data_IF_280129664521
#
_entry.id   IF_280129664521
#
_cell.length_a   1.000
_cell.length_b   1.000
_cell.length_c   1.000
_cell.angle_alpha   90.00
_cell.angle_beta   90.00
_cell.angle_gamma   90.00
#
_symmetry.space_group_name_H-M   'P 1'
#
loop_
_entity.id
_entity.type
_entity.pdbx_description
1 polymer ?
#
# COMPACT_ATOMS: atom_id res chain seq x y z
N UNK A 1 -74.89 -13.70 -15.87
CA UNK A 1 -73.99 -13.45 -16.59
C UNK A 1 -72.69 -12.50 -16.05
N UNK A 2 -72.64 -12.80 -14.89
CA UNK A 2 -71.95 -12.58 -13.67
C UNK A 2 -70.40 -13.49 -12.89
N UNK A 3 -70.53 -15.15 -12.71
CA UNK A 3 -70.48 -15.84 -13.05
C UNK A 3 -69.20 -16.17 -13.97
N UNK A 4 -69.50 -16.10 -15.15
CA UNK A 4 -68.37 -16.33 -16.29
C UNK A 4 -67.21 -15.28 -16.58
N UNK A 5 -67.32 -14.31 -15.89
CA UNK A 5 -66.77 -13.03 -15.81
C UNK A 5 -65.29 -13.14 -14.46
N UNK A 6 -65.26 -13.64 -13.67
CA UNK A 6 -64.84 -14.35 -12.39
C UNK A 6 -63.83 -15.58 -12.65
N UNK A 7 -64.15 -16.53 -13.71
CA UNK A 7 -63.47 -17.59 -13.88
C UNK A 7 -61.89 -17.22 -14.79
N UNK A 8 -62.54 -16.35 -15.67
CA UNK A 8 -60.95 -15.66 -16.64
C UNK A 8 -60.26 -14.70 -16.13
N UNK A 9 -60.71 -14.38 -14.96
CA UNK A 9 -59.61 -13.21 -14.04
C UNK A 9 -59.09 -14.29 -13.14
N UNK A 10 -59.15 -15.39 -13.07
CA UNK A 10 -58.52 -16.69 -12.07
C UNK A 10 -57.49 -17.35 -13.44
N UNK A 11 -57.78 -17.16 -14.76
CA UNK A 11 -57.27 -17.83 -15.52
C UNK A 11 -56.38 -17.27 -16.02
N UNK A 12 -56.23 -16.13 -16.23
CA UNK A 12 -54.81 -14.37 -16.31
C UNK A 12 -53.68 -14.65 -15.04
N UNK A 13 -54.06 -15.15 -14.14
CA UNK A 13 -53.08 -15.25 -13.01
C UNK A 13 -52.20 -16.36 -12.84
N UNK A 14 -52.45 -17.76 -14.09
CA UNK A 14 -51.33 -19.00 -13.94
C UNK A 14 -50.68 -18.91 -15.05
N UNK A 15 -50.38 -17.28 -15.44
CA UNK A 15 -49.00 -17.56 -16.53
C UNK A 15 -47.62 -16.41 -16.40
N UNK A 16 -47.26 -15.84 -14.61
CA UNK A 16 -46.02 -15.38 -14.55
C UNK A 16 -45.75 -16.08 -12.87
N UNK A 17 -45.32 -17.25 -12.71
CA UNK A 17 -44.41 -17.26 -11.76
C UNK A 17 -43.80 -18.64 -12.68
N UNK A 18 -42.48 -18.84 -12.44
CA UNK A 18 -41.50 -19.53 -12.54
C UNK A 18 -40.69 -19.13 -13.87
N UNK A 19 -40.14 -18.08 -14.53
CA UNK A 19 -38.58 -17.62 -14.88
C UNK A 19 -38.40 -17.16 -13.50
N UNK A 20 -38.07 -18.17 -12.80
CA UNK A 20 -37.05 -18.39 -11.48
C UNK A 20 -35.57 -18.16 -11.72
N UNK A 21 -34.86 -16.79 -11.46
CA UNK A 21 -33.14 -16.85 -11.87
C UNK A 21 -32.97 -18.12 -10.53
N UNK A 22 -31.97 -19.08 -11.63
CA UNK A 22 -31.47 -19.65 -10.47
C UNK A 22 -30.11 -19.22 -10.19
N UNK A 23 -30.39 -19.45 -8.48
CA UNK A 23 -29.17 -19.12 -7.66
C UNK A 23 -28.27 -19.73 -7.79
N UNK A 24 -28.00 -20.81 -8.51
CA UNK A 24 -26.83 -21.73 -9.09
C UNK A 24 -25.61 -20.88 -9.15
N UNK A 25 -24.14 -21.51 -8.48
CA UNK A 25 -23.19 -20.70 -8.55
C UNK A 25 -22.89 -21.21 -10.42
N UNK A 26 -22.29 -19.96 -11.17
CA UNK A 26 -22.08 -20.17 -12.36
C UNK A 26 -20.18 -19.88 -12.48
N UNK A 27 -20.22 -18.82 -11.91
CA UNK A 27 -18.22 -19.05 -11.43
C UNK A 27 -18.14 -18.37 -10.73
N UNK A 28 -16.48 -18.93 -10.42
CA UNK A 28 -15.85 -18.57 -9.18
C UNK A 28 -15.01 -17.92 -9.28
N UNK A 29 -15.11 -16.39 -8.91
CA UNK A 29 -13.68 -15.33 -9.22
C UNK A 29 -12.81 -15.60 -7.46
N UNK A 30 -11.33 -15.48 -7.78
CA UNK A 30 -10.59 -15.86 -6.13
C UNK A 30 -10.17 -14.48 -6.14
N UNK A 31 -9.94 -13.52 -4.55
CA UNK A 31 -9.31 -12.21 -5.17
C UNK A 31 -8.50 -11.88 -3.94
N UNK A 32 -7.40 -11.82 -4.04
CA UNK A 32 -6.89 -11.49 -5.01
C UNK A 32 -6.37 -12.70 -5.80
N UNK A 33 -5.72 -13.08 -7.06
CA UNK A 33 -5.87 -13.71 -7.96
C UNK A 33 -4.12 -13.97 -8.03
N UNK A 34 -2.96 -12.88 -7.46
CA UNK A 34 -1.84 -13.35 -6.59
C UNK A 34 -1.64 -12.60 -5.81
N UNK A 35 -0.86 -12.73 -4.83
CA UNK A 35 -0.24 -12.77 -3.72
C UNK A 35 0.97 -12.92 -3.25
N UNK A 36 1.71 -12.42 -2.44
CA UNK A 36 3.09 -12.33 -2.21
C UNK A 36 3.06 -12.21 -0.53
N UNK A 37 3.36 -13.21 -0.23
CA UNK A 37 3.44 -12.78 1.82
C UNK A 37 5.24 -13.17 2.24
N UNK A 38 5.64 -12.57 3.50
CA UNK A 38 6.53 -13.05 3.81
C UNK A 38 6.68 -14.36 4.58
N UNK A 39 7.24 -15.46 4.61
CA UNK A 39 7.03 -16.62 5.86
C UNK A 39 6.22 -16.00 7.15
N UNK A 40 5.34 -16.67 7.62
CA UNK A 40 4.32 -16.14 8.94
C UNK A 40 3.68 -15.12 8.43
N UNK A 41 3.54 -14.25 7.64
CA UNK A 41 2.16 -13.32 6.69
C UNK A 41 1.12 -14.57 6.74
N UNK A 42 0.48 -13.81 6.78
CA UNK A 42 -1.16 -14.10 6.80
C UNK A 42 -2.11 -13.06 6.08
N UNK A 43 -3.07 -13.43 4.90
CA UNK A 43 -3.53 -12.89 3.94
C UNK A 43 -4.85 -13.24 3.26
N UNK A 44 -6.08 -12.82 3.77
CA UNK A 44 -7.46 -13.03 3.33
C UNK A 44 -7.65 -13.63 1.58
N UNK A 45 -7.82 -14.41 1.66
CA UNK A 45 -8.66 -14.24 -0.23
C UNK A 45 -9.97 -14.80 -0.11
N UNK A 46 -10.59 -13.85 -0.91
CA UNK A 46 -12.23 -14.46 -1.37
C UNK A 46 -12.37 -14.83 -2.44
N UNK A 47 -13.46 -15.68 -2.41
CA UNK A 47 -14.39 -15.90 -3.47
C UNK A 47 -15.42 -15.31 -3.65
N UNK A 48 -15.51 -15.00 -4.22
CA UNK A 48 -16.78 -13.80 -5.64
C UNK A 48 -17.49 -15.24 -6.50
N UNK A 49 -18.58 -15.21 -5.69
CA UNK A 49 -19.95 -15.99 -6.84
C UNK A 49 -20.57 -15.53 -7.54
N UNK A 50 -21.10 -16.04 -8.52
CA UNK A 50 -21.92 -15.67 -9.58
C UNK A 50 -22.87 -16.22 -10.49
N UNK A 51 -24.06 -15.65 -10.17
CA UNK A 51 -25.32 -16.39 -11.03
C UNK A 51 -25.02 -16.20 -12.67
N UNK A 52 -25.68 -17.41 -13.69
CA UNK A 52 -25.31 -17.60 -14.79
C UNK A 52 -25.35 -16.27 -15.39
N UNK A 53 -26.66 -15.10 -14.94
CA UNK A 53 -26.73 -13.61 -15.56
C UNK A 53 -25.59 -12.56 -15.31
N UNK A 54 -24.58 -13.43 -14.35
CA UNK A 54 -23.43 -12.44 -13.59
C UNK A 54 -23.74 -11.41 -12.51
N UNK A 55 -24.32 -12.06 -11.94
CA UNK A 55 -25.34 -11.17 -10.68
C UNK A 55 -24.27 -12.01 -9.38
N UNK A 56 -23.79 -11.02 -8.44
CA UNK A 56 -23.17 -12.05 -7.30
C UNK A 56 -24.16 -12.42 -6.29
N UNK A 57 -23.88 -13.74 -5.99
CA UNK A 57 -24.10 -14.25 -4.99
C UNK A 57 -23.72 -14.42 -3.72
N UNK A 58 -24.64 -14.49 -2.67
CA UNK A 58 -24.13 -14.09 -1.04
C UNK A 58 -24.22 -15.77 -0.65
N UNK A 59 -23.60 -15.77 0.80
CA UNK A 59 -24.20 -17.42 1.35
C UNK A 59 -23.34 -18.18 0.86
N UNK A 60 -23.52 -18.62 -0.18
CA UNK A 60 -22.82 -19.52 -1.15
C UNK A 60 -21.59 -20.56 0.05
N UNK A 61 -21.83 -22.05 -0.47
CA UNK A 61 -20.72 -22.02 0.48
C UNK A 61 -19.00 -22.70 -0.46
N UNK A 62 -18.31 -22.11 0.33
CA UNK A 62 -16.97 -22.34 -0.27
C UNK A 62 -16.46 -22.78 0.30
N UNK A 63 -15.29 -24.35 -0.34
CA UNK A 63 -14.41 -25.09 0.32
C UNK A 63 -12.89 -24.71 -0.08
N UNK A 64 -11.60 -23.82 0.59
CA UNK A 64 -10.59 -23.56 0.38
C UNK A 64 -9.67 -24.62 0.74
N UNK A 65 -8.70 -24.96 -0.49
CA UNK A 65 -7.61 -25.99 -0.65
C UNK A 65 -6.33 -25.19 -1.17
N UNK A 66 -5.19 -24.93 -0.65
CA UNK A 66 -3.42 -25.28 -0.93
C UNK A 66 -3.43 -25.98 -1.95
N UNK A 67 -2.38 -26.01 -2.88
CA UNK A 67 -1.80 -26.56 -3.55
C UNK A 67 -0.71 -27.71 -2.93
N UNK A 68 0.19 -27.16 -1.68
CA UNK A 68 0.96 -26.99 -0.99
C UNK A 68 1.19 -26.35 0.49
N UNK A 69 0.34 -26.80 1.29
CA UNK A 69 0.16 -26.57 2.37
C UNK A 69 1.77 -26.56 3.11
N UNK A 70 2.27 -27.06 2.80
CA UNK A 70 4.03 -26.92 3.25
C UNK A 70 4.74 -25.46 2.95
N UNK A 71 4.17 -25.02 1.79
CA UNK A 71 4.52 -23.07 1.42
C UNK A 71 3.51 -22.34 2.16
N UNK A 72 2.15 -22.58 1.65
CA UNK A 72 1.27 -22.05 2.36
C UNK A 72 0.00 -22.82 2.66
N UNK A 73 -0.41 -22.55 4.01
CA UNK A 73 -1.85 -23.29 4.23
C UNK A 73 -3.06 -22.01 4.24
N UNK A 74 -4.30 -22.57 3.84
CA UNK A 74 -5.81 -21.77 3.89
C UNK A 74 -6.38 -22.10 5.01
N UNK A 75 -7.33 -21.29 5.55
CA UNK A 75 -8.19 -22.19 6.21
C UNK A 75 -9.25 -21.91 5.49
N UNK A 76 -11.13 -22.47 6.76
CA UNK A 76 -11.82 -22.96 5.81
C UNK A 76 -12.67 -20.99 5.34
N UNK A 77 -12.29 -19.90 6.21
CA UNK A 77 -12.57 -18.61 5.30
C UNK A 77 -12.08 -18.25 4.37
N UNK A 78 -10.88 -18.68 3.92
CA UNK A 78 -10.24 -18.39 2.60
C UNK A 78 -8.88 -17.69 3.48
N UNK A 79 -8.56 -17.67 4.82
CA UNK A 79 -7.21 -16.92 5.05
C UNK A 79 -5.93 -17.77 5.10
N UNK A 80 -5.24 -17.25 4.25
CA UNK A 80 -3.80 -17.91 3.82
C UNK A 80 -2.77 -17.83 4.66
N UNK A 81 -1.92 -18.58 5.24
CA UNK A 81 -0.56 -18.37 6.52
C UNK A 81 0.69 -18.55 5.44
N UNK A 82 1.48 -18.04 5.80
CA UNK A 82 2.58 -18.02 4.92
C UNK A 82 3.23 -19.30 5.72
N UNK A 83 3.69 -20.77 5.23
CA UNK A 83 4.56 -21.06 6.02
C UNK A 83 5.96 -21.46 5.54
N UNK A 84 6.73 -21.65 4.34
CA UNK A 84 7.90 -21.76 3.74
C UNK A 84 7.75 -20.91 2.38
N UNK A 85 9.32 -21.19 1.92
CA UNK A 85 9.24 -19.63 1.21
C UNK A 85 8.83 -21.01 -0.48
N UNK A 86 8.14 -20.03 -1.45
CA UNK A 86 7.83 -21.38 -3.00
C UNK A 86 6.61 -20.50 -3.39
N UNK A 87 5.93 -20.93 -4.17
CA UNK A 87 4.75 -20.91 -4.27
C UNK A 87 3.61 -22.08 -4.24
N UNK A 88 2.26 -21.65 -4.20
CA UNK A 88 1.36 -22.26 -3.71
C UNK A 88 -0.05 -21.71 -4.38
N UNK A 89 -1.21 -22.65 -4.89
CA UNK A 89 -2.48 -22.07 -5.60
C UNK A 89 -3.22 -22.64 -4.46
N UNK A 90 -4.10 -21.36 -4.46
CA UNK A 90 -5.30 -20.91 -3.63
C UNK A 90 -6.79 -21.47 -4.25
N UNK A 91 -6.98 -22.26 -4.22
CA UNK A 91 -8.27 -22.87 -4.89
C UNK A 91 -9.75 -22.93 -4.13
N UNK A 92 -10.51 -21.69 -4.39
CA UNK A 92 -12.00 -21.58 -3.91
C UNK A 92 -13.02 -22.75 -5.01
N UNK A 93 -13.46 -23.16 -4.19
CA UNK A 93 -14.45 -24.77 -4.57
C UNK A 93 -15.85 -24.05 -4.36
N UNK A 94 -17.19 -23.94 -4.73
CA UNK A 94 -18.78 -23.99 -4.37
C UNK A 94 -19.37 -24.40 -5.78
N UNK A 95 -20.16 -25.37 -5.23
CA UNK A 95 -21.08 -26.51 -6.35
C UNK A 95 -19.94 -27.04 -7.25
N UNK A 96 -19.84 -26.84 -8.56
CA UNK A 96 -19.24 -27.21 -9.64
C UNK A 96 -17.80 -26.47 -10.47
N UNK A 97 -18.30 -25.40 -9.58
CA UNK A 97 -16.86 -24.41 -10.05
C UNK A 97 -16.67 -23.89 -9.19
N UNK A 98 -14.67 -23.62 -9.84
CA UNK A 98 -14.07 -22.87 -8.87
C UNK A 98 -13.18 -21.97 -9.70
N UNK A 99 -12.34 -21.38 -8.52
CA UNK A 99 -11.26 -20.15 -9.15
C UNK A 99 -9.97 -20.23 -7.92
N UNK A 100 -8.76 -19.38 -9.02
CA UNK A 100 -7.42 -20.03 -7.92
C UNK A 100 -6.74 -18.57 -8.27
N UNK A 101 -5.98 -18.42 -7.20
CA UNK A 101 -5.02 -17.29 -6.75
C UNK A 101 -3.88 -17.62 -6.60
N UNK A 102 -2.68 -17.11 -7.25
CA UNK A 102 -1.36 -17.58 -6.88
C UNK A 102 -0.76 -16.87 -5.30
N UNK A 103 -0.37 -18.00 -4.61
CA UNK A 103 0.26 -17.29 -3.40
C UNK A 103 1.95 -17.39 -3.63
N UNK A 104 2.82 -16.61 -3.85
CA UNK A 104 4.26 -16.71 -3.35
C UNK A 104 4.24 -16.17 -2.19
N UNK A 105 4.93 -17.31 -1.34
CA UNK A 105 6.32 -16.69 -0.34
C UNK A 105 7.66 -16.82 -0.53
N UNK A 106 7.53 -15.77 0.13
CA UNK A 106 9.03 -15.22 -0.09
C UNK A 106 9.40 -15.29 1.89
N UNK A 107 10.97 -15.47 1.57
CA UNK A 107 11.88 -15.41 2.94
C UNK A 107 11.98 -13.60 3.19
N UNK A 108 11.50 -13.18 4.16
CA UNK A 108 12.21 -11.92 4.28
C UNK A 108 13.95 -12.05 4.08
N UNK A 109 14.02 -10.78 3.23
CA UNK A 109 15.62 -10.39 3.19
C UNK A 109 16.52 -10.58 4.10
N UNK A 110 17.56 -11.18 3.40
CA UNK A 110 19.00 -11.43 4.83
C UNK A 110 19.47 -10.30 4.82
N UNK A 111 18.83 -8.89 4.45
CA UNK A 111 19.45 -7.90 4.66
C UNK A 111 18.70 -7.10 5.98
N UNK A 112 19.30 -5.75 6.26
CA UNK A 112 18.64 -4.66 6.99
C UNK A 112 16.81 -4.31 6.94
N UNK A 113 16.44 -5.15 5.73
CA UNK A 113 15.20 -4.67 5.56
C UNK A 113 13.94 -5.78 5.12
N UNK A 114 14.07 -6.34 6.59
CA UNK A 114 13.14 -7.76 6.62
C UNK A 114 11.86 -8.13 5.44
N UNK A 115 11.15 -6.62 5.50
CA UNK A 115 9.91 -6.85 4.63
C UNK A 115 10.15 -6.83 2.90
N UNK A 116 11.49 -6.71 2.66
CA UNK A 116 12.12 -6.60 1.02
C UNK A 116 11.37 -7.97 0.32
N UNK A 117 11.28 -8.20 -0.78
CA UNK A 117 10.85 -8.99 -1.24
C UNK A 117 11.94 -9.99 -1.57
N UNK A 118 11.96 -11.08 -1.98
CA UNK A 118 13.06 -11.78 -2.31
C UNK A 118 13.35 -11.77 -3.96
N UNK A 119 14.05 -11.45 -4.03
CA UNK A 119 14.77 -11.64 -6.27
C UNK A 119 14.18 -10.04 -6.75
N UNK A 120 14.16 -8.86 -5.82
CA UNK A 120 14.07 -7.72 -6.44
C UNK A 120 15.49 -7.36 -6.39
N UNK A 121 15.68 -6.39 -7.41
CA UNK A 121 17.09 -5.93 -8.29
C UNK A 121 17.23 -4.71 -7.17
N UNK A 122 17.94 -4.41 -6.86
CA UNK A 122 18.56 -3.15 -5.88
C UNK A 122 18.85 -2.04 -6.81
N UNK A 123 17.71 -0.75 -6.57
CA UNK A 123 18.11 0.18 -7.27
C UNK A 123 18.76 1.63 -7.21
N UNK A 124 18.96 1.53 -5.65
CA UNK A 124 19.50 2.67 -4.94
C UNK A 124 19.28 2.59 -3.47
N UNK A 125 20.70 2.31 -2.78
CA UNK A 125 21.01 2.08 -1.27
C UNK A 125 22.14 3.13 -1.11
N UNK A 126 21.67 4.20 -0.42
CA UNK A 126 22.05 5.45 -0.55
C UNK A 126 22.15 5.60 1.20
N UNK A 127 23.44 5.74 1.79
CA UNK A 127 23.42 5.98 3.40
C UNK A 127 23.76 7.43 3.48
N UNK A 128 23.10 8.55 2.77
CA UNK A 128 23.36 9.94 2.69
C UNK A 128 24.87 9.69 3.20
N UNK A 129 26.06 10.16 2.77
CA UNK A 129 27.29 10.38 3.07
C UNK A 129 27.79 10.91 2.42
N UNK A 130 26.58 11.72 0.86
CA UNK A 130 26.82 12.88 0.23
C UNK A 130 25.66 13.25 -0.34
N UNK A 131 25.11 14.48 -0.24
CA UNK A 131 23.88 14.84 -1.08
C UNK A 131 24.48 14.66 -2.71
N UNK A 132 23.46 14.98 -3.32
CA UNK A 132 23.55 14.26 -5.04
C UNK A 132 24.53 13.84 -5.20
N UNK A 133 24.13 12.75 -4.92
CA UNK A 133 25.76 11.48 -5.02
C UNK A 133 25.09 10.07 -5.47
N UNK A 134 25.82 8.94 -5.68
CA UNK A 134 25.75 7.99 -5.89
C UNK A 134 23.83 7.31 -6.67
N UNK A 135 23.66 8.41 -7.66
CA UNK A 135 22.47 8.45 -8.39
C UNK A 135 21.57 9.20 -7.92
N UNK A 136 21.97 9.81 -7.12
CA UNK A 136 20.29 10.77 -6.47
C UNK A 136 20.70 12.11 -6.88
N UNK A 137 19.84 12.75 -6.73
CA UNK A 137 19.75 14.11 -7.39
C UNK A 137 19.10 15.24 -6.17
N UNK A 138 19.87 16.09 -5.65
CA UNK A 138 19.35 17.12 -4.67
C UNK A 138 18.23 18.12 -5.64
N UNK A 139 17.25 18.23 -5.39
CA UNK A 139 16.58 19.27 -6.20
C UNK A 139 15.33 20.05 -5.37
N UNK A 140 15.07 21.15 -5.81
CA UNK A 140 14.14 22.08 -4.71
C UNK A 140 14.99 22.92 -3.69
N UNK A 141 16.36 22.68 -3.57
CA UNK A 141 16.40 22.61 -1.93
C UNK A 141 17.55 24.85 -1.95
N UNK A 142 16.71 25.47 -2.99
CA UNK A 142 16.90 26.82 -3.64
C UNK A 142 17.68 27.40 -2.38
N UNK A 143 16.64 27.35 -1.17
CA UNK A 143 16.66 27.86 0.44
C UNK A 143 18.28 26.92 1.22
N UNK A 144 18.47 26.00 0.53
CA UNK A 144 19.86 25.13 1.72
C UNK A 144 19.22 24.29 2.68
N UNK A 145 17.94 24.37 2.83
CA UNK A 145 17.26 23.66 3.93
C UNK A 145 17.46 22.36 3.64
N UNK A 146 18.03 21.35 2.96
CA UNK A 146 18.65 20.39 3.22
C UNK A 146 19.79 20.33 3.02
N UNK A 147 20.19 19.65 4.66
CA UNK A 147 21.82 19.38 4.42
C UNK A 147 22.45 17.92 4.94
N UNK A 148 23.53 17.75 4.91
CA UNK A 148 24.16 16.77 5.56
C UNK A 148 23.93 16.93 7.37
N UNK A 149 23.77 16.34 7.79
CA UNK A 149 23.91 16.15 9.16
C UNK A 149 25.12 14.63 9.74
N UNK A 150 24.82 14.69 11.08
CA UNK A 150 25.33 13.33 11.79
C UNK A 150 24.83 13.33 12.79
N UNK A 151 24.36 12.10 13.24
CA UNK A 151 24.08 11.35 14.05
C UNK A 151 24.17 10.19 14.34
N UNK A 152 24.89 9.72 15.25
CA UNK A 152 26.14 8.91 15.45
C UNK A 152 25.17 7.62 16.02
N UNK A 153 23.58 7.70 16.76
CA UNK A 153 22.59 6.98 16.69
C UNK A 153 21.57 6.80 15.59
N UNK A 154 22.39 6.70 14.42
CA UNK A 154 21.64 6.80 13.19
C UNK A 154 22.11 5.33 12.96
N UNK A 155 20.87 4.70 12.82
CA UNK A 155 20.51 2.98 12.87
C UNK A 155 21.11 1.86 12.30
N UNK A 156 21.53 2.59 10.68
CA UNK A 156 22.29 1.75 9.75
C UNK A 156 23.59 2.50 9.06
N UNK A 157 23.52 3.64 9.02
CA UNK A 157 24.48 4.48 8.28
C UNK A 157 25.47 4.78 9.06
N UNK A 158 25.18 4.93 10.53
CA UNK A 158 26.35 6.23 11.55
C UNK A 158 27.47 6.80 10.55
N UNK A 159 27.72 7.84 10.84
CA UNK A 159 27.29 9.07 11.40
C UNK A 159 25.98 9.91 10.84
N UNK A 160 26.01 9.50 9.05
CA UNK A 160 26.16 9.93 8.30
C UNK A 160 24.04 10.69 8.22
N UNK A 161 23.53 11.76 8.24
CA UNK A 161 21.94 11.41 7.79
C UNK A 161 21.88 13.01 7.16
N UNK A 162 20.74 12.68 5.90
CA UNK A 162 20.25 14.19 5.42
C UNK A 162 19.43 14.74 6.64
N UNK A 163 19.67 15.66 6.63
CA UNK A 163 18.37 16.96 7.21
C UNK A 163 18.30 17.89 6.89
N UNK A 164 16.68 17.42 7.06
CA UNK A 164 15.62 18.80 6.01
C UNK A 164 15.10 19.69 7.43
N UNK A 165 15.36 21.01 7.34
CA UNK A 165 14.83 21.70 8.72
C UNK A 165 13.64 22.38 8.05
N UNK A 166 13.21 22.79 9.22
CA UNK A 166 12.02 23.87 9.04
C UNK A 166 12.23 24.70 10.01
N UNK A 167 12.49 26.40 9.31
CA UNK A 167 12.71 27.51 10.12
C UNK A 167 11.77 27.69 10.70
N UNK A 168 11.29 28.77 11.83
CA UNK A 168 10.37 29.53 11.87
C UNK A 168 10.07 30.19 10.52
N UNK A 169 9.13 30.62 10.26
CA UNK A 169 8.38 31.28 8.95
C UNK A 169 8.49 30.27 7.82
N UNK A 170 8.42 29.01 7.66
CA UNK A 170 8.19 28.45 6.60
C UNK A 170 7.14 27.97 6.56
N UNK A 171 6.71 28.49 5.52
CA UNK A 171 4.96 28.04 5.01
C UNK A 171 4.62 26.78 4.25
N UNK A 172 3.64 26.35 4.87
CA UNK A 172 2.83 25.02 5.11
C UNK A 172 2.90 25.24 3.38
N UNK A 173 2.94 24.13 2.93
CA UNK A 173 2.47 23.42 1.08
C UNK A 173 3.29 22.98 0.51
N UNK A 174 5.04 23.52 1.07
CA UNK A 174 6.38 23.19 0.01
C UNK A 174 7.08 21.91 1.41
N UNK A 175 8.16 22.19 0.40
CA UNK A 175 9.74 21.32 1.86
C UNK A 175 10.54 22.06 1.49
N UNK A 176 11.29 21.51 2.94
CA UNK A 176 12.91 22.13 2.27
C UNK A 176 13.62 21.99 0.99
N UNK A 177 13.40 20.74 0.68
CA UNK A 177 13.90 20.32 -0.90
C UNK A 177 13.68 19.06 -0.64
N UNK A 178 14.27 18.32 -1.86
CA UNK A 178 13.95 16.50 -2.11
C UNK A 178 15.25 16.30 -2.03
N UNK A 179 15.76 14.75 -1.67
CA UNK A 179 16.47 14.15 -2.52
C UNK A 179 15.81 13.30 -3.47
N UNK A 180 16.05 12.94 -5.40
CA UNK A 180 15.15 12.14 -5.85
C UNK A 180 16.39 11.64 -6.60
N UNK A 181 15.47 9.71 -7.07
CA UNK A 181 16.12 9.13 -7.46
C UNK A 181 15.40 8.48 -9.03
N UNK A 182 15.66 8.53 -10.00
CA UNK A 182 15.23 8.30 -11.33
C UNK A 182 15.01 6.24 -10.71
N UNK A 183 13.76 6.11 -11.51
CA UNK A 183 13.63 4.61 -11.61
C UNK A 183 13.55 3.76 -12.47
N UNK A 184 13.59 2.59 -13.09
CA UNK A 184 13.94 1.43 -14.59
C UNK A 184 12.73 1.68 -15.11
N UNK A 185 10.87 2.53 -14.92
CA UNK A 185 10.36 2.01 -15.06
C UNK A 185 9.86 0.81 -13.98
N UNK A 186 9.51 0.98 -12.91
CA UNK A 186 9.17 -0.45 -11.97
C UNK A 186 7.59 -0.47 -12.04
N UNK A 187 7.47 -1.53 -11.78
CA UNK A 187 5.68 -2.20 -11.35
C UNK A 187 5.58 -3.16 -10.16
N UNK A 188 6.65 -3.14 -9.84
CA UNK A 188 7.35 -3.67 -8.01
C UNK A 188 8.35 -2.90 -7.59
N UNK A 189 8.02 -1.76 -6.57
CA UNK A 189 9.26 -1.48 -5.55
C UNK A 189 8.77 -1.93 -4.22
N UNK A 190 9.97 -1.78 -3.11
CA UNK A 190 10.17 -1.82 -2.22
C UNK A 190 11.12 -0.68 -2.30
N UNK A 191 10.54 -0.07 -0.84
CA UNK A 191 11.72 1.33 -0.04
C UNK A 191 11.91 0.70 1.07
N UNK A 192 13.45 0.83 2.02
CA UNK A 192 13.37 1.14 3.02
C UNK A 192 13.95 2.37 3.61
N UNK A 193 13.37 2.87 4.52
CA UNK A 193 14.05 4.27 5.30
C UNK A 193 14.05 3.92 6.49
N UNK A 194 15.36 4.60 7.37
CA UNK A 194 15.04 4.95 8.47
C UNK A 194 14.68 6.74 8.87
N UNK A 195 13.76 6.77 9.37
CA UNK A 195 13.69 8.38 9.17
C UNK A 195 13.29 8.39 11.19
N UNK A 196 13.74 10.08 11.22
CA UNK A 196 13.04 10.41 12.58
C UNK A 196 12.82 12.10 12.62
N UNK A 197 11.66 12.43 12.70
CA UNK A 197 11.09 13.83 13.15
C UNK A 197 11.76 13.82 14.46
N UNK A 198 11.54 15.48 14.32
CA UNK A 198 11.93 16.37 15.47
C UNK A 198 11.32 16.06 16.56
N UNK A 199 11.45 16.17 18.09
CA UNK A 199 10.85 16.51 19.19
C UNK A 199 10.73 18.16 19.80
N UNK A 200 10.21 18.96 19.78
CA UNK A 200 8.71 18.89 19.54
C UNK A 200 8.76 18.90 18.09
N UNK A 201 7.49 18.73 17.34
CA UNK A 201 7.24 18.41 15.92
C UNK A 201 5.70 19.67 15.91
N UNK A 202 5.93 20.77 15.30
CA UNK A 202 4.43 21.53 14.80
C UNK A 202 4.00 20.74 14.33
N UNK A 203 2.90 20.03 13.80
CA UNK A 203 2.12 19.46 13.10
C UNK A 203 1.78 20.19 12.16
N UNK A 204 1.00 20.50 10.82
CA UNK A 204 -0.12 21.21 10.21
C UNK A 204 -0.90 21.18 10.19
N UNK A 205 -1.64 22.55 10.69
CA UNK A 205 -3.36 22.54 10.48
C UNK A 205 -4.07 21.24 9.58
N UNK A 206 -3.83 20.92 7.85
CA UNK A 206 -3.83 20.22 7.69
C UNK A 206 -4.11 18.66 7.98
N UNK A 207 -3.44 18.20 9.15
CA UNK A 207 -2.87 16.92 9.87
C UNK A 207 -2.26 16.43 8.68
N UNK A 208 -1.45 16.96 8.04
CA UNK A 208 -0.66 16.30 6.80
C UNK A 208 0.61 16.71 6.97
N UNK A 209 1.78 15.60 7.25
CA UNK A 209 3.62 16.01 7.11
C UNK A 209 3.85 14.91 6.14
N UNK A 210 4.59 15.02 4.95
CA UNK A 210 4.43 13.90 3.34
C UNK A 210 6.24 13.80 3.98
N UNK A 211 6.47 12.73 3.91
CA UNK A 211 7.68 11.88 4.05
C UNK A 211 8.39 11.35 2.73
N UNK A 212 7.88 10.94 2.21
CA UNK A 212 8.43 10.32 0.93
C UNK A 212 7.28 10.15 0.01
N UNK A 213 7.31 9.99 -1.22
CA UNK A 213 6.98 10.03 -2.60
C UNK A 213 7.31 9.06 -3.75
N UNK A 214 6.87 8.36 -4.35
CA UNK A 214 6.91 7.96 -5.30
C UNK A 214 5.72 8.37 -7.25
N UNK A 215 6.28 8.57 -7.92
CA UNK A 215 5.47 9.06 -9.34
C UNK A 215 5.84 8.52 -10.77
N UNK A 216 4.69 8.25 -10.74
CA UNK A 216 4.13 6.95 -12.11
C UNK A 216 4.87 8.48 -13.52
N UNK A 217 5.19 7.38 -14.42
CA UNK A 217 5.92 8.44 -15.69
C UNK A 217 4.04 8.83 -16.16
N UNK A 218 3.02 8.44 -15.77
CA UNK A 218 1.47 8.93 -15.75
C UNK A 218 1.17 10.19 -15.73
N UNK A 219 1.91 10.68 -14.39
CA UNK A 219 1.52 11.43 -14.02
C UNK A 219 0.82 11.63 -12.68
N UNK A 220 0.59 12.36 -11.56
CA UNK A 220 0.25 12.02 -10.29
C UNK A 220 1.14 10.99 -9.06
N UNK A 221 0.95 11.13 -8.52
CA UNK A 221 1.91 10.66 -7.32
C UNK A 221 1.04 9.16 -6.56
N UNK A 222 1.99 8.63 -5.42
CA UNK A 222 1.92 8.10 -4.08
C UNK A 222 2.77 8.63 -3.43
N UNK A 223 2.43 9.09 -1.77
CA UNK A 223 2.99 9.68 -0.84
C UNK A 223 2.65 8.72 0.51
N UNK A 224 3.62 8.46 1.57
CA UNK A 224 3.87 8.40 2.64
C UNK A 224 3.77 9.51 3.73
N UNK A 225 2.94 9.70 4.63
CA UNK A 225 2.94 10.72 5.41
C UNK A 225 2.58 10.04 6.45
N UNK A 226 3.11 11.05 7.95
CA UNK A 226 2.76 11.55 9.18
C UNK A 226 1.67 12.31 9.22
N UNK A 227 0.51 11.90 9.99
CA UNK A 227 -0.68 12.29 9.62
C UNK A 227 -1.40 12.31 11.01
N UNK A 228 -1.90 13.69 11.86
CA UNK A 228 -2.39 13.68 13.05
C UNK A 228 -2.27 15.44 13.19
N UNK A 229 -3.34 15.33 14.44
CA UNK A 229 -3.83 16.97 14.57
C UNK A 229 -2.36 17.38 14.54
N UNK A 230 -1.76 19.19 14.83
CA UNK A 230 -0.76 19.70 15.65
C UNK A 230 -0.57 19.17 16.83
N UNK A 231 0.53 18.62 17.15
CA UNK A 231 0.92 18.05 18.80
C UNK A 231 0.39 17.29 18.48
N UNK A 232 0.30 16.07 17.99
CA UNK A 232 -0.23 14.77 17.83
C UNK A 232 -1.50 13.70 18.27
N UNK A 233 -1.74 13.31 18.36
CA UNK A 233 -0.70 11.67 18.12
C UNK A 233 -0.71 11.14 16.56
N UNK A 234 0.22 10.84 16.95
CA UNK A 234 0.92 11.18 14.57
C UNK A 234 0.56 9.39 13.96
N UNK A 235 -0.18 9.19 13.32
CA UNK A 235 -0.08 8.07 12.50
C UNK A 235 0.75 7.69 11.38
N UNK A 236 1.03 6.61 10.51
CA UNK A 236 1.31 6.72 8.77
C UNK A 236 0.32 6.14 8.31
N UNK A 237 0.17 7.13 7.23
CA UNK A 237 -0.50 7.05 6.36
C UNK A 237 -0.28 7.18 4.29
N UNK A 238 -1.28 6.38 3.44
CA UNK A 238 -0.48 6.58 2.36
C UNK A 238 -1.94 7.34 1.76
N UNK A 239 -1.40 8.09 0.42
CA UNK A 239 -2.30 8.73 -0.09
C UNK A 239 -2.10 8.35 -1.53
N UNK A 240 -2.31 7.66 -2.73
CA UNK A 240 -2.28 7.80 -3.79
C UNK A 240 -3.14 8.91 -4.47
N UNK A 241 -2.48 9.98 -5.50
CA UNK A 241 -3.00 11.11 -6.25
C UNK A 241 -2.60 10.81 -7.50
N UNK A 242 -3.19 9.65 -8.28
CA UNK A 242 -3.46 9.74 -9.48
C UNK A 242 -4.49 10.02 -10.51
N UNK A 243 -4.01 10.78 -11.77
CA UNK A 243 -4.80 11.27 -12.76
C UNK A 243 -6.29 10.39 -12.79
N UNK A 244 -7.64 10.86 -12.55
CA UNK A 244 -8.57 10.05 -13.00
C UNK A 244 -8.59 9.11 -11.88
N UNK A 245 -8.40 9.10 -11.41
CA UNK A 245 -8.52 8.00 -9.84
C UNK A 245 -9.03 8.58 -8.47
N UNK A 246 -9.47 8.07 -7.66
CA UNK A 246 -9.96 8.61 -6.70
C UNK A 246 -9.48 8.31 -5.78
N UNK A 247 -9.02 10.13 -4.72
CA UNK A 247 -7.94 9.96 -4.30
C UNK A 247 -8.13 9.85 -2.80
N UNK A 248 -8.47 8.35 -2.15
CA UNK A 248 -8.62 8.09 -0.96
C UNK A 248 -7.59 7.86 -0.04
N UNK A 249 -7.61 8.40 0.87
CA UNK A 249 -6.53 7.65 1.97
C UNK A 249 -6.62 5.88 2.28
N UNK A 250 -5.53 5.98 2.50
CA UNK A 250 -5.24 4.23 2.79
C UNK A 250 -4.76 4.75 4.06
N UNK A 251 -5.51 3.77 5.05
CA UNK A 251 -5.48 4.51 6.70
C UNK A 251 -5.05 3.07 7.41
N UNK A 252 -4.71 3.00 8.23
CA UNK A 252 -3.85 1.65 8.68
C UNK A 252 -5.11 0.65 8.85
N UNK A 253 -5.32 -0.22 8.55
CA UNK A 253 -5.86 -1.55 8.45
C UNK A 253 -5.50 -2.82 9.12
N UNK A 254 -4.38 -2.95 9.56
CA UNK A 254 -4.19 -4.11 10.22
C UNK A 254 -3.46 -3.71 11.62
N UNK A 255 -2.70 -2.91 11.82
CA UNK A 255 -2.37 -2.16 13.15
C UNK A 255 -2.13 -1.30 13.23
N UNK A 256 -2.52 -0.29 14.13
CA UNK A 256 -2.17 1.24 14.17
C UNK A 256 -1.08 1.40 15.29
N UNK A 257 0.40 1.61 15.27
CA UNK A 257 1.09 2.08 15.44
C UNK A 257 1.54 3.49 15.53
N UNK A 258 1.43 4.21 16.64
CA UNK A 258 1.93 5.72 16.58
C UNK A 258 3.01 6.04 16.51
N UNK A 259 3.78 7.18 15.50
CA UNK A 259 4.74 7.69 15.32
C UNK A 259 5.13 8.18 17.20
N UNK A 260 6.50 7.91 17.49
CA UNK A 260 7.29 8.74 18.17
C UNK A 260 8.55 9.55 18.08
N UNK A 261 8.11 10.55 18.23
CA UNK A 261 8.97 12.00 17.87
C UNK A 261 10.47 12.07 18.49
N UNK A 262 11.33 12.27 18.24
CA UNK A 262 12.66 12.27 18.55
C UNK A 262 13.09 11.16 18.48
N UNK A 263 12.60 10.34 17.96
CA UNK A 263 13.11 8.78 17.78
C UNK A 263 13.36 7.85 16.09
N UNK A 264 14.63 7.28 15.55
CA UNK A 264 14.20 7.00 14.86
C UNK A 264 13.85 5.60 14.73
N UNK A 265 12.31 5.58 12.95
CA UNK A 265 11.87 4.54 12.86
C UNK A 265 12.15 4.16 11.56
N UNK A 266 11.86 2.99 11.83
CA UNK A 266 12.52 2.06 10.39
C UNK A 266 10.81 2.19 9.57
N UNK A 267 11.09 2.72 8.69
CA UNK A 267 9.43 2.72 7.39
C UNK A 267 10.08 1.54 6.35
N UNK A 268 9.41 0.86 6.14
CA UNK A 268 8.95 -0.27 5.08
C UNK A 268 7.60 0.11 4.10
N UNK A 269 7.72 -0.03 2.93
CA UNK A 269 6.76 0.39 1.80
C UNK A 269 7.21 -0.19 0.57
N UNK A 270 5.78 -1.02 0.51
CA UNK A 270 6.11 -1.97 -0.91
C UNK A 270 4.63 -2.02 -1.61
N UNK A 271 5.14 -1.40 -3.23
CA UNK A 271 3.99 -1.27 -4.17
C UNK A 271 4.20 -2.10 -5.24
N UNK A 272 2.76 -2.73 -5.54
CA UNK A 272 2.99 -4.02 -6.43
C UNK A 272 1.85 -3.22 -7.60
N UNK A 273 1.63 -2.74 -8.84
CA UNK A 273 0.90 -2.65 -9.58
C UNK A 273 -0.11 -3.88 -10.41
N UNK A 274 -1.64 -3.12 -9.83
CA UNK A 274 -2.42 -4.08 -10.47
C UNK A 274 -1.91 -4.54 -12.13
N UNK A 275 -2.78 -6.14 -11.85
CA UNK A 275 -2.38 -6.76 -13.16
C UNK A 275 -4.15 -6.81 -13.82
N UNK A 276 -5.34 -6.62 -13.35
CA UNK A 276 -6.29 -6.31 -13.37
C UNK A 276 -6.59 -4.90 -13.46
N UNK A 277 -7.63 -4.49 -13.95
CA UNK A 277 -8.11 -2.95 -13.52
C UNK A 277 -9.49 -2.85 -13.30
N UNK A 278 -10.50 -3.56 -13.37
CA UNK A 278 -11.79 -3.90 -13.13
C UNK A 278 -12.35 -5.37 -12.50
N UNK A 279 -12.05 -5.91 -11.14
CA UNK A 279 -11.48 -5.07 -10.06
C UNK A 279 -9.96 -4.76 -10.03
N UNK A 280 -9.69 -3.63 -9.75
CA UNK A 280 -8.23 -3.96 -9.21
C UNK A 280 -7.70 -4.85 -8.37
N UNK A 281 -6.10 -5.46 -8.48
CA UNK A 281 -5.36 -5.79 -7.65
C UNK A 281 -4.08 -5.95 -7.38
N UNK A 282 -4.04 -4.53 -7.33
CA UNK A 282 -2.76 -4.30 -6.66
C UNK A 282 -2.32 -3.74 -5.56
N UNK A 283 -1.43 -4.00 -5.20
CA UNK A 283 -0.74 -3.65 -3.46
C UNK A 283 -0.47 -2.72 -3.13
N UNK A 284 -0.53 -2.10 -2.02
CA UNK A 284 -0.07 -1.09 -1.19
C UNK A 284 0.24 -1.75 0.24
N UNK A 285 1.70 -2.02 0.77
CA UNK A 285 1.91 -2.34 1.88
C UNK A 285 2.81 -1.27 2.65
N UNK A 286 2.33 -1.28 4.17
CA UNK A 286 3.51 -0.50 4.70
C UNK A 286 3.95 -0.64 6.04
N UNK A 287 5.34 -0.48 6.94
CA UNK A 287 5.11 -1.18 8.35
C UNK A 287 5.94 0.11 9.15
N UNK A 288 5.93 0.23 10.08
CA UNK A 288 6.29 1.63 11.01
C UNK A 288 7.57 0.03 12.25
N UNK A 289 8.67 0.38 12.21
CA UNK A 289 9.23 -0.49 13.23
C UNK A 289 9.09 -2.10 13.19
N UNK A 290 9.01 -2.82 12.04
CA UNK A 290 8.65 -4.10 11.81
C UNK A 290 6.96 -4.81 11.94
N UNK A 291 6.26 -3.74 12.02
CA UNK A 291 4.76 -3.85 12.14
C UNK A 291 4.31 -3.77 11.04
N UNK A 292 3.06 -4.30 10.27
CA UNK A 292 2.51 -3.76 9.53
C UNK A 292 1.28 -3.53 9.97
N UNK A 293 1.15 -2.22 9.28
CA UNK A 293 0.20 -0.82 9.36
C UNK A 293 -0.52 -0.97 8.37
N UNK A 294 -0.91 -1.78 6.87
CA UNK A 294 -1.13 -1.43 6.22
C UNK A 294 -1.10 -2.00 4.96
N UNK A 295 -2.18 -3.26 5.12
CA UNK A 295 -2.24 -4.14 4.03
C UNK A 295 -3.47 -3.64 2.87
N UNK A 296 -3.26 -3.06 1.82
CA UNK A 296 -4.01 -2.80 0.55
C UNK A 296 -3.91 -3.79 -0.60
N UNK A 297 -4.81 -4.18 -1.25
CA UNK A 297 -4.73 -5.61 -2.60
C UNK A 297 -5.88 -5.38 -3.33
N UNK A 298 -6.63 -3.76 -3.50
CA UNK A 298 -7.23 -3.28 -4.50
C UNK A 298 -6.91 -2.25 -4.61
N UNK A 299 -5.75 -1.86 -4.96
CA UNK A 299 -5.40 -0.47 -5.39
C UNK A 299 -4.76 -0.41 -6.63
N UNK A 300 -5.59 0.64 -7.52
CA UNK A 300 -5.63 0.97 -8.70
C UNK A 300 -4.35 1.59 -8.75
N UNK A 301 -3.79 1.72 -9.76
CA UNK A 301 -2.42 1.95 -10.44
C UNK A 301 -2.82 2.55 -11.71
N UNK A 302 -2.30 3.60 -12.03
CA UNK A 302 -1.89 4.11 -13.36
C UNK A 302 -1.57 3.31 -14.29
N UNK A 303 -1.43 3.66 -15.53
CA UNK A 303 -0.85 2.61 -16.24
C UNK A 303 0.67 2.82 -16.53
N UNK A 304 1.35 3.73 -16.19
CA UNK A 304 2.83 4.35 -16.08
C UNK A 304 3.09 3.68 -15.41
N UNK A 305 4.27 3.10 -15.38
CA UNK A 305 5.22 2.34 -14.84
C UNK A 305 5.73 3.81 -13.77
N UNK A 306 6.47 3.33 -12.17
CA UNK A 306 7.26 4.18 -11.51
C UNK A 306 8.46 4.38 -11.96
N UNK A 307 8.36 5.91 -12.03
CA UNK A 307 10.07 6.22 -12.78
C UNK A 307 10.64 7.03 -11.82
N UNK A 308 10.11 8.28 -10.54
CA UNK A 308 11.06 8.86 -9.75
C UNK A 308 10.65 8.56 -8.33
N UNK A 309 11.41 8.16 -7.37
CA UNK A 309 11.46 8.12 -5.80
C UNK A 309 11.59 9.75 -5.33
N UNK A 310 11.17 10.40 -4.33
CA UNK A 310 11.35 11.37 -3.69
C UNK A 310 11.56 11.22 -2.05
N UNK A 311 12.55 11.39 -1.86
CA UNK A 311 12.02 12.02 -0.41
C UNK A 311 12.08 13.32 -0.26
N UNK A 312 11.07 13.58 0.05
CA UNK A 312 10.20 15.21 -0.39
C UNK A 312 9.70 15.74 1.09
N UNK A 313 10.28 16.03 2.04
CA UNK A 313 9.51 16.02 3.29
C UNK A 313 8.50 17.66 3.18
N UNK A 314 7.26 17.58 2.91
CA UNK A 314 6.48 18.40 2.33
C UNK A 314 5.50 18.61 3.90
N UNK A 315 6.15 20.13 4.34
CA UNK A 315 4.40 20.29 6.00
C UNK A 315 3.31 20.98 5.23
N UNK A 316 3.00 19.51 5.49
CA UNK A 316 1.23 20.06 5.15
C UNK A 316 0.60 20.92 3.56
N UNK A 317 -0.10 20.87 3.53
CA UNK A 317 -0.82 21.75 2.39
C UNK A 317 -0.57 23.26 2.27
N UNK A 318 -0.95 23.91 1.44
CA UNK A 318 -1.10 25.45 1.55
C UNK A 318 -1.52 26.46 3.04
N UNK A 319 -0.58 27.08 3.52
CA UNK A 319 -1.13 28.36 4.42
C UNK A 319 -0.26 28.04 5.80
N UNK A 320 -0.65 28.59 6.64
CA UNK A 320 0.20 28.27 8.20
C UNK A 320 1.64 28.65 7.85
N UNK A 321 2.68 28.86 8.96
CA UNK A 321 3.71 28.89 9.65
C UNK A 321 4.07 27.95 10.12
N UNK A 322 5.68 27.83 10.12
CA UNK A 322 6.06 27.26 11.36
C UNK A 322 6.58 28.48 12.98
N UNK A 323 6.14 28.05 13.82
CA UNK A 323 6.82 28.80 15.06
C UNK A 323 7.61 28.35 15.62
N UNK A 324 8.21 27.47 15.79
CA UNK A 324 9.18 26.74 15.81
C UNK A 324 10.26 25.86 14.67
N UNK A 325 11.43 25.72 15.30
CA UNK A 325 12.37 25.20 14.25
C UNK A 325 12.25 23.59 14.14
N UNK A 326 11.66 22.71 13.51
CA UNK A 326 11.32 21.75 13.04
C UNK A 326 12.60 20.83 12.27
N UNK A 327 12.60 19.25 12.13
CA UNK A 327 13.47 18.86 11.34
C UNK A 327 13.22 17.19 10.96
N UNK A 328 13.15 16.73 10.05
CA UNK A 328 13.24 15.38 9.81
C UNK A 328 15.13 14.90 9.62
N UNK A 329 15.07 13.75 10.04
CA UNK A 329 16.21 13.24 9.28
C UNK A 329 16.11 12.04 8.90
N UNK A 330 16.98 11.84 7.95
CA UNK A 330 16.87 10.44 7.17
C UNK A 330 18.26 9.69 7.65
N UNK A 331 17.94 8.31 7.71
CA UNK A 331 19.25 7.82 7.90
C UNK A 331 18.99 6.77 6.74
N UNK A 332 19.89 6.33 5.45
CA UNK A 332 19.44 5.23 4.55
C UNK A 332 18.35 4.90 3.69
N UNK A 333 18.36 5.21 2.86
CA UNK A 333 17.27 4.39 1.84
C UNK A 333 17.98 3.89 0.86
N UNK A 334 16.83 2.39 1.13
CA UNK A 334 17.38 1.56 0.29
C UNK A 334 16.28 1.16 -0.73
N UNK A 335 15.85 0.95 -2.34
CA UNK A 335 15.35 1.19 -2.98
C UNK A 335 15.70 -0.37 -3.59
N UNK A 336 14.35 -1.25 -4.30
CA UNK A 336 14.56 -2.40 -4.81
C UNK A 336 13.16 -2.56 -5.65
N UNK A 337 13.18 -3.51 -6.37
CA UNK A 337 12.32 -3.99 -7.41
C UNK A 337 12.50 -4.23 -8.70
N UNK A 338 11.09 -4.89 -9.49
CA UNK A 338 11.70 -5.23 -10.68
C UNK A 338 10.52 -4.36 -12.07
#
# INVERSE_FOLDING_TARGET
MERQRRDDYARRRLHRRHGGRAFCVASVAVRPDTATLPIEGSWPFHAMLRDSAGDSLSGGAVTWTSSDPSVAVVDSTGLVTAVAPGTATITAVSEEHSGSGLITVVRPGAGPWPNEPAGFRVIGDNPFTALNGDGWSLIDNVSGLVTLGTDPQAPLSPPGVVQYVYPIGFSGGGGPGAEERDLPGLRQVFVGVWWKPSNPWQGHPSNVNKIEFLFPSGGGDIYLGMYGPPGGAYELRVLPQFPNLASDWLVPNVNRVPVTLGQWHRIEWLLIYNTTTDPPNGIVRWWLDGKLIGDYFNVQFPNGPLSVYKLSAIWGGVGSAKTEVDYYWYDHVHISGR
#
